data_IF_812478684643
#
_entry.id   IF_812478684643
#
_cell.length_a   1.000
_cell.length_b   1.000
_cell.length_c   1.000
_cell.angle_alpha   90.00
_cell.angle_beta   90.00
_cell.angle_gamma   90.00
#
_symmetry.space_group_name_H-M   'P 1'
#
loop_
_entity.id
_entity.type
_entity.pdbx_description
1 polymer ?
#
# COMPACT_ATOMS: atom_id res chain seq x y z
N UNK A 1 -2.62 -20.77 -16.90
CA UNK A 1 -1.70 -19.92 -16.57
C UNK A 1 -2.30 -18.85 -15.71
N UNK A 2 -2.23 -18.97 -14.83
CA UNK A 2 -2.64 -17.87 -13.76
C UNK A 2 -1.94 -16.77 -14.53
N UNK A 3 -3.43 -15.64 -14.16
CA UNK A 3 -3.23 -14.63 -15.18
C UNK A 3 -3.28 -13.75 -14.04
N UNK A 4 -3.21 -13.85 -13.05
CA UNK A 4 -3.12 -12.71 -11.42
C UNK A 4 -2.09 -11.69 -10.85
N UNK A 5 -2.20 -11.03 -10.66
CA UNK A 5 -1.36 -9.54 -10.60
C UNK A 5 -2.11 -8.94 -8.88
N UNK A 6 -1.15 -8.95 -8.14
CA UNK A 6 -1.66 -8.25 -7.08
C UNK A 6 -1.61 -7.10 -6.80
N UNK A 7 -2.08 -6.00 -6.44
CA UNK A 7 -2.18 -4.17 -6.76
C UNK A 7 -1.50 -4.07 -5.03
N UNK A 8 -0.86 -3.60 -4.75
CA UNK A 8 0.29 -3.03 -3.22
C UNK A 8 0.07 -1.26 -3.40
N UNK A 9 -0.75 -0.86 -2.93
CA UNK A 9 -0.87 0.27 -2.28
C UNK A 9 -0.30 0.83 -1.37
N UNK A 10 0.77 1.13 -0.90
CA UNK A 10 1.92 1.92 -0.11
C UNK A 10 1.56 3.55 0.01
N UNK A 11 1.26 3.63 1.22
CA UNK A 11 2.14 5.42 1.47
C UNK A 11 3.29 5.92 1.07
N UNK A 12 3.62 7.48 0.54
CA UNK A 12 4.71 7.51 0.10
C UNK A 12 5.85 7.59 0.98
N UNK A 13 6.03 6.63 2.42
CA UNK A 13 7.03 6.88 3.02
C UNK A 13 8.19 6.10 2.24
N UNK A 14 9.63 6.83 2.80
CA UNK A 14 10.66 6.93 1.53
C UNK A 14 11.37 5.56 1.76
N UNK A 15 10.67 4.99 2.58
CA UNK A 15 11.76 3.43 3.07
C UNK A 15 11.44 2.12 1.64
N UNK A 16 10.74 2.22 0.92
CA UNK A 16 10.39 1.17 -0.07
C UNK A 16 11.02 1.13 -1.34
N UNK A 17 11.86 2.19 -1.39
CA UNK A 17 12.82 2.25 -3.02
C UNK A 17 14.43 1.99 -2.89
N UNK A 18 14.80 0.55 -1.81
CA UNK A 18 16.04 -0.42 -2.24
C UNK A 18 15.57 -1.21 -3.68
N UNK A 19 16.52 -1.52 -4.72
CA UNK A 19 16.59 -1.98 -5.59
C UNK A 19 16.55 -3.78 -5.46
N UNK A 20 16.60 -4.43 -4.82
CA UNK A 20 15.99 -5.83 -4.83
C UNK A 20 14.49 -5.65 -4.26
N UNK A 21 13.99 -4.78 -3.98
CA UNK A 21 12.51 -4.98 -4.28
C UNK A 21 12.08 -5.16 -5.25
N UNK A 22 12.11 -4.31 -5.99
CA UNK A 22 11.93 -4.22 -8.01
C UNK A 22 11.86 -5.68 -8.27
N UNK A 23 12.72 -6.65 -8.17
CA UNK A 23 13.15 -7.80 -8.21
C UNK A 23 12.04 -8.44 -7.71
N UNK A 24 11.79 -9.19 -6.50
CA UNK A 24 10.66 -9.40 -6.51
C UNK A 24 9.45 -9.58 -6.65
N UNK A 25 8.92 -7.81 -6.67
CA UNK A 25 7.67 -7.51 -6.86
C UNK A 25 7.28 -8.04 -8.19
N UNK A 26 8.32 -7.84 -9.57
CA UNK A 26 7.98 -8.35 -10.95
C UNK A 26 8.27 -9.98 -11.20
N UNK A 27 8.83 -10.75 -10.34
CA UNK A 27 8.74 -11.84 -10.46
C UNK A 27 6.93 -12.55 -9.56
N UNK A 28 6.77 -12.32 -8.73
CA UNK A 28 5.56 -12.15 -8.20
C UNK A 28 4.41 -11.68 -8.50
N UNK A 29 4.38 -10.89 -9.76
CA UNK A 29 3.55 -9.98 -10.41
C UNK A 29 2.43 -9.34 -9.74
N UNK A 30 3.28 -8.52 -8.41
CA UNK A 30 2.66 -7.12 -7.65
C UNK A 30 3.09 -5.92 -8.55
N UNK A 31 1.98 -5.37 -8.72
CA UNK A 31 2.20 -3.98 -9.31
C UNK A 31 2.14 -2.82 -7.98
N UNK A 32 3.11 -2.21 -8.04
CA UNK A 32 3.45 -1.15 -6.58
C UNK A 32 2.74 0.06 -7.17
N UNK A 33 1.65 0.78 -6.28
CA UNK A 33 1.35 2.82 -6.37
C UNK A 33 1.84 2.95 -5.39
N UNK A 34 2.40 4.07 -5.32
CA UNK A 34 2.71 4.83 -4.52
C UNK A 34 1.57 5.95 -4.24
N UNK A 35 0.81 6.19 -2.77
CA UNK A 35 0.15 7.40 -2.50
C UNK A 35 0.82 9.11 -2.77
N UNK A 36 0.04 9.67 -2.70
CA UNK A 36 1.13 11.09 -2.95
C UNK A 36 1.59 11.50 -1.22
N UNK A 37 2.56 12.49 -0.45
CA UNK A 37 3.36 12.55 0.55
C UNK A 37 2.28 13.45 1.65
N UNK A 38 1.07 14.01 0.87
CA UNK A 38 -0.06 14.92 1.49
C UNK A 38 -1.20 14.30 1.44
N UNK A 39 -1.67 12.79 1.22
CA UNK A 39 -3.28 12.54 0.50
C UNK A 39 -3.18 11.27 1.45
N UNK A 40 -2.03 10.97 1.98
CA UNK A 40 -2.36 9.76 2.55
C UNK A 40 -3.33 10.03 3.43
N UNK A 41 -3.48 11.05 4.35
CA UNK A 41 -4.32 11.21 5.22
C UNK A 41 -6.23 11.35 5.08
N UNK A 42 -6.09 12.46 3.96
CA UNK A 42 -7.15 12.62 2.71
C UNK A 42 -8.05 11.00 2.56
N UNK A 43 -7.05 10.35 1.77
CA UNK A 43 -7.44 8.86 0.42
C UNK A 43 -7.08 7.72 1.77
N UNK A 44 -6.47 7.77 2.55
CA UNK A 44 -5.79 6.31 2.98
C UNK A 44 -7.21 5.42 3.23
N UNK A 45 -7.27 4.31 2.43
CA UNK A 45 -8.26 3.47 2.48
C UNK A 45 -8.70 2.90 3.75
N UNK A 46 -7.15 2.38 4.08
CA UNK A 46 -6.92 1.95 5.84
C UNK A 46 -7.83 3.00 6.87
N UNK A 47 -7.40 4.01 6.95
CA UNK A 47 -7.88 5.25 7.50
C UNK A 47 -9.21 5.38 7.60
N UNK A 48 -10.04 5.26 6.37
CA UNK A 48 -11.36 5.88 6.71
C UNK A 48 -12.40 4.38 6.86
N UNK A 49 -11.48 3.12 6.28
CA UNK A 49 -12.42 1.79 6.48
C UNK A 49 -11.78 1.06 8.13
N UNK A 50 -11.16 0.71 7.62
CA UNK A 50 -10.27 -0.51 8.66
C UNK A 50 -10.13 -0.12 10.36
N UNK A 51 -9.17 1.18 10.36
CA UNK A 51 -8.45 1.75 11.27
C UNK A 51 -9.43 2.46 11.90
N UNK A 52 -10.77 3.19 11.29
CA UNK A 52 -11.59 3.75 11.76
C UNK A 52 -12.71 2.69 12.72
N UNK A 53 -12.79 1.88 12.63
CA UNK A 53 -13.64 0.72 12.97
C UNK A 53 -12.70 0.62 14.51
N UNK A 54 -11.63 0.27 14.09
CA UNK A 54 -10.17 -0.16 15.66
C UNK A 54 -10.40 1.05 16.48
N UNK A 55 -10.22 2.25 15.59
CA UNK A 55 -10.14 3.75 16.87
C UNK A 55 -11.84 3.74 17.61
N UNK A 56 -12.75 3.25 16.71
CA UNK A 56 -14.27 3.09 17.67
C UNK A 56 -14.27 1.74 18.36
N UNK A 57 -13.22 0.79 18.69
CA UNK A 57 -13.33 0.39 19.69
C UNK A 57 -12.49 0.12 20.74
N UNK A 58 -11.34 1.37 20.51
CA UNK A 58 -10.79 1.41 21.62
C UNK A 58 -10.29 2.75 21.50
N UNK A 59 -11.50 3.74 21.56
CA UNK A 59 -12.03 4.86 22.49
C UNK A 59 -12.64 4.63 23.77
#
# INVERSE_FOLDING_TARGET
INSYYYLLILNSHKSHHSIEFKGYYKENKIIMLYMPTHASYLLQPLNIGCFRLLKKAYS
#
